data_IF_822161687505
#
_entry.id   IF_822161687505
#
_cell.length_a   1.000
_cell.length_b   1.000
_cell.length_c   1.000
_cell.angle_alpha   90.00
_cell.angle_beta   90.00
_cell.angle_gamma   90.00
#
_symmetry.space_group_name_H-M   'P 1'
#
loop_
_entity.id
_entity.type
_entity.pdbx_description
1 polymer ?
#
# COMPACT_ATOMS: atom_id res chain seq x y z
N UNK A 1 34.35 25.74 -29.53
CA UNK A 1 33.70 24.40 -28.92
C UNK A 1 32.38 24.45 -28.77
N UNK A 2 31.25 24.00 -29.21
CA UNK A 2 29.69 24.55 -28.88
C UNK A 2 29.86 22.97 -28.62
N UNK A 3 29.44 22.88 -27.05
CA UNK A 3 29.11 21.55 -26.32
C UNK A 3 28.30 20.46 -27.18
N UNK A 4 28.59 19.57 -27.71
CA UNK A 4 27.87 18.69 -28.28
C UNK A 4 26.34 18.54 -27.27
N UNK A 5 25.05 19.39 -27.79
CA UNK A 5 23.76 19.44 -27.14
C UNK A 5 23.17 17.80 -27.16
N UNK A 6 23.66 16.76 -26.38
CA UNK A 6 22.95 15.75 -26.36
C UNK A 6 21.24 15.86 -25.87
N UNK A 7 20.72 15.63 -27.03
CA UNK A 7 19.41 15.79 -27.01
C UNK A 7 18.78 13.99 -25.87
N UNK A 8 18.29 14.69 -24.91
CA UNK A 8 17.67 13.65 -24.27
C UNK A 8 15.78 13.31 -24.05
N UNK A 9 15.66 12.46 -24.79
CA UNK A 9 13.94 12.15 -24.70
C UNK A 9 13.60 11.71 -23.62
N UNK A 10 12.72 11.96 -22.87
CA UNK A 10 12.21 11.17 -21.47
C UNK A 10 10.38 10.97 -21.94
N UNK A 11 10.22 10.08 -21.06
CA UNK A 11 8.49 10.13 -20.94
C UNK A 11 8.20 9.85 -19.65
N UNK A 12 6.36 10.27 -19.02
CA UNK A 12 6.11 9.44 -18.02
C UNK A 12 5.91 8.49 -17.45
N UNK A 13 6.84 7.81 -17.02
CA UNK A 13 6.56 6.26 -16.65
C UNK A 13 5.07 5.84 -15.94
N UNK A 14 4.96 6.61 -14.52
CA UNK A 14 3.90 6.42 -13.59
C UNK A 14 3.85 7.44 -12.72
N UNK A 15 2.89 7.66 -11.99
CA UNK A 15 2.81 8.41 -10.85
C UNK A 15 2.51 7.89 -9.46
N UNK A 16 3.81 7.51 -8.69
CA UNK A 16 3.59 7.18 -7.28
C UNK A 16 2.99 8.23 -6.59
N UNK A 17 2.08 7.08 -5.77
CA UNK A 17 1.19 7.98 -4.50
C UNK A 17 0.35 6.85 -3.69
N UNK A 18 -0.02 7.02 -2.25
CA UNK A 18 -0.92 6.53 -1.85
C UNK A 18 -2.51 6.52 -2.48
N UNK A 19 -2.95 5.59 -2.11
CA UNK A 19 -4.23 5.86 -2.98
C UNK A 19 -5.34 7.18 -2.80
N UNK A 20 -5.39 7.93 -1.75
CA UNK A 20 -5.94 9.13 -1.88
C UNK A 20 -5.72 9.66 -2.64
N UNK A 21 -4.06 9.94 -2.82
CA UNK A 21 -3.70 10.87 -3.54
C UNK A 21 -3.38 10.15 -5.01
N UNK A 22 -3.04 8.96 -5.21
CA UNK A 22 -3.52 8.54 -6.72
C UNK A 22 -4.87 8.49 -7.58
N UNK A 23 -6.03 8.44 -6.20
CA UNK A 23 -7.31 8.71 -6.66
C UNK A 23 -7.49 10.62 -7.63
N UNK A 24 -7.23 11.20 -6.12
CA UNK A 24 -7.23 12.28 -6.13
C UNK A 24 -6.35 13.11 -7.40
N UNK A 25 -5.39 12.59 -8.44
CA UNK A 25 -4.80 13.07 -9.11
C UNK A 25 -5.41 12.13 -10.42
N UNK A 26 -5.60 11.13 -10.18
CA UNK A 26 -6.21 10.42 -11.47
C UNK A 26 -7.94 11.12 -11.48
N UNK A 27 -8.43 11.96 -10.89
CA UNK A 27 -9.73 11.58 -10.93
C UNK A 27 -11.07 10.89 -10.55
N UNK A 28 -10.13 10.05 -9.82
CA UNK A 28 -11.19 8.36 -9.19
C UNK A 28 -12.28 9.32 -7.93
N UNK A 29 -13.11 8.88 -7.31
CA UNK A 29 -13.56 9.23 -5.79
C UNK A 29 -12.58 9.02 -4.72
N UNK A 30 -12.18 9.84 -4.02
CA UNK A 30 -11.50 9.53 -3.10
C UNK A 30 -12.34 8.93 -1.34
N UNK A 31 -13.75 8.27 -1.56
CA UNK A 31 -14.17 8.12 -0.66
C UNK A 31 -14.49 6.91 -0.69
N UNK A 32 -13.40 5.67 -0.26
CA UNK A 32 -13.18 4.74 0.11
C UNK A 32 -14.09 4.05 0.77
N UNK A 33 -15.18 4.41 1.13
CA UNK A 33 -15.87 4.06 2.79
C UNK A 33 -17.27 3.81 2.23
N UNK A 34 -17.91 4.71 1.58
CA UNK A 34 -19.24 4.69 0.54
C UNK A 34 -19.44 4.92 -0.52
N UNK A 35 -18.43 4.85 -1.43
CA UNK A 35 -18.32 4.92 -2.84
C UNK A 35 -18.54 3.37 -3.32
N UNK A 36 -19.53 3.29 -4.57
CA UNK A 36 -19.84 2.42 -5.17
C UNK A 36 -18.52 1.42 -5.90
N UNK A 37 -18.36 2.25 -6.81
CA UNK A 37 -16.67 2.09 -7.49
C UNK A 37 -15.58 2.27 -6.71
N UNK A 38 -14.93 1.70 -5.54
CA UNK A 38 -13.70 2.22 -4.67
C UNK A 38 -12.35 2.52 -5.70
N UNK A 39 -12.56 1.21 -6.51
CA UNK A 39 -11.53 1.26 -6.81
C UNK A 39 -10.57 1.77 -8.09
N UNK A 40 -9.82 2.51 -8.54
CA UNK A 40 -8.99 2.86 -9.56
C UNK A 40 -8.70 1.87 -10.73
N UNK A 41 -8.36 0.47 -10.36
CA UNK A 41 -8.20 -0.22 -10.76
C UNK A 41 -8.62 -1.09 -11.87
N UNK A 42 -10.38 -1.41 -11.39
CA UNK A 42 -11.27 -2.25 -11.88
C UNK A 42 -12.53 -1.62 -11.57
N UNK A 43 -13.59 -1.79 -12.74
CA UNK A 43 -15.30 -1.42 -12.14
C UNK A 43 -16.07 -2.28 -11.28
N UNK A 44 -15.24 -2.69 -10.06
CA UNK A 44 -16.24 -3.79 -8.66
C UNK A 44 -16.57 -2.72 -8.47
N UNK A 45 -17.96 -3.19 -7.78
CA UNK A 45 -18.60 -2.56 -6.86
C UNK A 45 -18.75 -2.71 -5.26
N UNK A 46 -19.43 -1.80 -4.31
CA UNK A 46 -18.96 -2.02 -2.95
C UNK A 46 -19.84 -3.66 -2.65
N UNK A 47 -21.12 -3.62 -3.27
CA UNK A 47 -21.99 -4.26 -3.03
C UNK A 47 -21.50 -5.60 -3.38
N UNK A 48 -20.94 -6.03 -4.46
CA UNK A 48 -20.02 -7.15 -4.67
C UNK A 48 -18.72 -7.60 -4.25
N UNK A 49 -17.90 -6.49 -4.15
CA UNK A 49 -16.88 -6.41 -3.18
C UNK A 49 -16.99 -7.26 -1.72
N UNK A 50 -18.68 -6.86 -0.79
CA UNK A 50 -18.79 -7.32 0.05
C UNK A 50 -19.30 -8.69 0.05
N UNK A 51 -20.15 -8.94 -1.02
CA UNK A 51 -20.90 -10.01 -1.45
C UNK A 51 -19.89 -11.86 -1.06
N UNK A 52 -20.11 -12.23 -2.01
CA UNK A 52 -19.94 -13.86 -1.45
C UNK A 52 -18.62 -14.19 -1.74
N UNK A 53 -17.76 -14.02 -3.15
CA UNK A 53 -16.54 -13.92 -3.04
C UNK A 53 -15.29 -12.76 -3.03
N UNK A 54 -14.75 -12.81 -1.96
CA UNK A 54 -13.83 -12.28 -1.45
C UNK A 54 -12.74 -11.85 -2.11
N UNK A 55 -12.52 -12.96 -3.49
CA UNK A 55 -11.33 -12.72 -4.61
C UNK A 55 -11.86 -12.03 -6.01
N UNK A 56 -12.78 -11.88 -6.24
CA UNK A 56 -13.76 -10.86 -7.04
C UNK A 56 -13.28 -9.91 -7.95
N UNK A 57 -12.71 -9.61 -8.66
CA UNK A 57 -12.26 -7.99 -9.05
C UNK A 57 -13.78 -8.09 -10.58
N UNK A 58 -13.95 -6.72 -10.58
CA UNK A 58 -14.82 -6.59 -12.05
C UNK A 58 -13.81 -5.94 -12.69
N UNK A 59 -14.62 -5.43 -13.80
CA UNK A 59 -14.03 -5.15 -15.00
C UNK A 59 -12.58 -4.50 -15.23
N UNK A 60 -11.80 -4.49 -15.64
CA UNK A 60 -10.74 -3.18 -15.38
C UNK A 60 -10.78 -2.76 -16.06
N UNK A 61 -10.20 -1.03 -15.43
CA UNK A 61 -10.73 0.46 -16.10
C UNK A 61 -9.29 0.52 -17.84
N UNK A 62 -10.04 0.88 -18.33
CA UNK A 62 -9.04 1.36 -19.60
C UNK A 62 -9.17 2.47 -20.43
N UNK A 63 -8.20 3.35 -20.62
CA UNK A 63 -8.81 4.63 -21.61
C UNK A 63 -10.24 4.55 -22.01
N UNK A 64 -10.42 3.54 -22.65
CA UNK A 64 -11.78 3.66 -23.26
C UNK A 64 -12.95 4.15 -22.31
N UNK A 65 -13.21 3.37 -21.40
CA UNK A 65 -14.26 3.53 -20.89
C UNK A 65 -13.71 5.01 -19.74
N UNK A 66 -12.87 5.26 -19.34
CA UNK A 66 -12.18 6.48 -18.33
C UNK A 66 -13.09 7.53 -19.37
N UNK A 67 -12.44 7.57 -20.69
CA UNK A 67 -12.89 8.60 -22.21
C UNK A 67 -14.37 8.93 -22.02
N UNK A 68 -14.97 7.68 -21.77
CA UNK A 68 -16.94 7.47 -21.84
C UNK A 68 -17.23 8.25 -20.41
N UNK A 69 -16.73 7.54 -19.25
CA UNK A 69 -17.18 8.29 -18.64
C UNK A 69 -16.81 10.33 -18.12
N UNK A 70 -15.53 10.37 -18.69
CA UNK A 70 -15.56 11.71 -18.70
C UNK A 70 -16.41 12.79 -19.88
N UNK A 71 -16.46 11.77 -21.07
CA UNK A 71 -17.54 12.65 -22.13
C UNK A 71 -18.82 12.72 -21.21
N UNK A 72 -19.25 11.97 -20.68
CA UNK A 72 -20.67 11.48 -19.70
C UNK A 72 -20.53 12.67 -18.73
N UNK A 73 -19.82 12.86 -18.12
CA UNK A 73 -19.66 14.08 -16.63
C UNK A 73 -19.42 15.46 -17.68
N UNK A 74 -19.26 15.83 -18.66
CA UNK A 74 -19.36 16.99 -19.40
C UNK A 74 -20.70 16.47 -20.03
N UNK A 75 -21.60 16.16 -20.13
CA UNK A 75 -22.75 16.21 -21.28
C UNK A 75 -23.54 16.25 -19.90
N UNK A 76 -23.64 15.36 -18.96
CA UNK A 76 -24.86 15.45 -18.07
C UNK A 76 -24.46 16.08 -16.34
N UNK A 77 -25.38 16.77 -16.11
CA UNK A 77 -25.37 17.28 -14.38
C UNK A 77 -25.02 15.76 -13.55
N UNK A 78 -24.10 14.88 -13.48
CA UNK A 78 -23.94 14.44 -12.60
C UNK A 78 -22.25 14.24 -11.60
N UNK A 79 -22.04 14.29 -10.80
CA UNK A 79 -21.22 14.28 -9.95
C UNK A 79 -19.71 13.23 -9.92
N UNK A 80 -20.62 12.51 -10.43
CA UNK A 80 -19.46 11.28 -10.97
C UNK A 80 -19.96 10.03 -11.63
N UNK A 81 -19.11 9.75 -12.59
CA UNK A 81 -19.86 8.53 -13.39
C UNK A 81 -18.75 7.53 -13.33
N UNK A 82 -19.42 5.93 -12.53
CA UNK A 82 -18.82 4.91 -12.31
C UNK A 82 -17.19 4.87 -11.64
N UNK A 83 -17.26 5.87 -10.45
CA UNK A 83 -16.26 6.51 -9.23
C UNK A 83 -15.37 7.19 -9.85
N UNK A 84 -15.36 8.10 -11.40
CA UNK A 84 -14.57 9.06 -11.78
C UNK A 84 -15.41 10.53 -11.77
N UNK A 85 -14.88 11.42 -11.10
CA UNK A 85 -15.11 12.77 -11.30
C UNK A 85 -14.84 13.68 -12.11
N UNK A 86 -13.84 14.00 -12.58
CA UNK A 86 -13.45 14.20 -13.34
C UNK A 86 -12.18 13.92 -14.74
N UNK A 87 -11.72 14.06 -15.41
CA UNK A 87 -10.74 14.20 -16.46
C UNK A 87 -9.70 14.69 -15.97
N UNK A 88 -8.76 13.19 -15.49
CA UNK A 88 -7.38 13.54 -15.04
C UNK A 88 -6.05 14.65 -16.31
N UNK A 89 -5.73 15.31 -15.61
CA UNK A 89 -4.93 16.80 -16.94
C UNK A 89 -3.32 15.39 -17.25
N UNK A 90 -3.34 14.34 -16.50
CA UNK A 90 -1.93 13.85 -17.27
C UNK A 90 -2.36 12.92 -18.23
N UNK A 91 -3.86 12.66 -18.58
CA UNK A 91 -4.44 12.01 -19.92
C UNK A 91 -4.18 12.74 -21.15
N UNK A 92 -3.59 14.12 -21.07
CA UNK A 92 -3.22 14.94 -21.93
C UNK A 92 -1.83 14.58 -22.79
N UNK A 93 -1.32 13.46 -21.82
CA UNK A 93 0.14 13.34 -22.42
C UNK A 93 0.34 12.06 -23.29
N UNK A 94 0.94 11.64 -24.62
CA UNK A 94 0.82 11.08 -25.35
C UNK A 94 0.91 9.92 -25.22
N UNK A 95 2.07 9.58 -24.26
CA UNK A 95 2.54 8.27 -23.77
C UNK A 95 2.44 7.74 -22.15
N UNK A 96 1.57 8.45 -21.84
CA UNK A 96 0.37 7.86 -20.55
C UNK A 96 -1.12 8.30 -20.16
N UNK A 97 -1.32 7.57 -19.50
CA UNK A 97 -2.62 7.58 -19.21
C UNK A 97 -2.57 6.72 -17.70
N UNK A 98 -3.98 7.32 -17.32
CA UNK A 98 -4.05 6.98 -15.61
C UNK A 98 -4.49 5.32 -15.49
N UNK A 99 -5.16 4.85 -17.12
CA UNK A 99 -5.93 3.52 -16.44
C UNK A 99 -4.69 2.52 -17.55
N UNK A 100 -3.54 2.64 -18.01
CA UNK A 100 -2.78 1.72 -18.84
C UNK A 100 -1.54 2.09 -18.27
N UNK A 101 -1.26 1.26 -16.58
CA UNK A 101 -1.63 1.37 -15.60
C UNK A 101 -1.58 2.50 -14.70
N UNK A 102 -0.60 3.54 -15.27
CA UNK A 102 -0.29 4.76 -14.85
C UNK A 102 -0.09 5.33 -13.02
N UNK A 103 -0.77 4.63 -12.25
CA UNK A 103 -0.76 4.86 -10.77
C UNK A 103 -0.28 3.05 -10.41
N UNK A 104 1.13 3.28 -9.90
CA UNK A 104 1.12 1.55 -9.03
C UNK A 104 0.55 2.27 -7.75
N UNK A 105 0.24 1.23 -6.94
CA UNK A 105 0.10 0.95 -5.67
C UNK A 105 1.15 1.19 -4.39
N UNK A 106 0.85 1.61 -2.89
CA UNK A 106 2.11 1.80 -2.04
C UNK A 106 1.81 1.04 -1.70
N UNK A 107 2.78 -0.02 -1.33
CA UNK A 107 2.94 -1.12 -0.38
C UNK A 107 3.24 -1.09 1.04
N UNK A 108 3.37 0.63 1.38
CA UNK A 108 3.48 1.01 2.84
C UNK A 108 2.49 1.41 3.15
N UNK A 109 1.48 1.91 2.10
CA UNK A 109 0.14 1.96 2.63
C UNK A 109 -1.06 1.38 2.96
N UNK A 110 -0.92 0.70 1.80
CA UNK A 110 -1.44 -0.57 1.28
C UNK A 110 -1.91 -2.00 2.23
N UNK A 111 -0.07 -2.44 2.55
CA UNK A 111 -0.31 -3.54 3.04
C UNK A 111 0.35 -3.43 4.47
N UNK A 112 1.50 -2.41 4.70
CA UNK A 112 1.93 -2.47 5.84
C UNK A 112 1.20 -1.42 6.69
N UNK A 113 0.01 -0.66 6.31
CA UNK A 113 -0.63 0.35 7.20
C UNK A 113 -2.09 -0.20 6.81
N UNK A 114 -2.47 -1.19 5.97
CA UNK A 114 -3.01 -1.52 6.03
C UNK A 114 -3.08 -3.02 6.37
N UNK A 115 -3.71 -3.88 4.96
CA UNK A 115 -3.96 -4.92 5.57
C UNK A 115 -3.02 -5.40 6.40
N UNK A 116 -1.91 -5.64 6.68
CA UNK A 116 -1.07 -6.35 8.12
C UNK A 116 -1.51 -5.67 8.78
N UNK A 117 -1.73 -4.26 9.14
CA UNK A 117 -1.91 -3.58 10.99
C UNK A 117 -3.15 -3.86 10.60
N UNK A 118 -3.87 -4.24 10.65
CA UNK A 118 -5.88 -5.02 10.82
C UNK A 118 -5.93 -6.15 10.78
N UNK A 119 -5.38 -7.13 10.19
CA UNK A 119 -5.12 -8.67 10.19
C UNK A 119 -4.51 -9.12 11.09
N UNK A 120 -3.29 -8.88 11.05
CA UNK A 120 -2.73 -9.47 12.37
C UNK A 120 -2.67 -9.10 13.52
N UNK A 121 -3.17 -7.95 13.54
CA UNK A 121 -3.74 -7.34 15.16
C UNK A 121 -5.47 -8.44 15.34
N UNK A 122 -5.68 -8.68 14.15
CA UNK A 122 -6.98 -9.92 14.37
C UNK A 122 -6.47 -11.23 14.73
N UNK A 123 -5.44 -11.55 14.15
CA UNK A 123 -4.87 -13.28 14.49
C UNK A 123 -4.24 -13.42 16.21
N UNK A 124 -3.01 -11.46 16.36
CA UNK A 124 -2.78 -11.63 17.57
C UNK A 124 -4.01 -11.66 18.62
N UNK A 125 -4.87 -10.79 18.73
CA UNK A 125 -6.42 -11.09 19.22
C UNK A 125 -6.81 -12.46 19.30
N UNK A 126 -6.99 -13.57 18.36
CA UNK A 126 -7.36 -14.56 18.42
C UNK A 126 -6.31 -15.64 19.31
N UNK A 127 -5.22 -15.68 19.19
CA UNK A 127 -4.00 -16.04 19.89
C UNK A 127 -4.00 -16.23 21.46
N UNK A 128 -4.06 -14.86 21.65
CA UNK A 128 -4.38 -13.84 23.26
C UNK A 128 -5.11 -14.20 24.01
N UNK A 129 -7.02 -14.55 23.11
CA UNK A 129 -8.10 -14.38 23.87
C UNK A 129 -9.07 -15.24 23.59
N UNK A 130 -8.51 -16.19 22.61
CA UNK A 130 -9.19 -16.81 21.99
C UNK A 130 -8.90 -18.60 22.67
N UNK A 131 -7.58 -18.43 21.93
CA UNK A 131 -6.69 -19.46 22.48
C UNK A 131 -6.03 -19.53 23.37
N UNK A 132 -5.72 -18.32 24.26
CA UNK A 132 -5.04 -18.14 25.47
C UNK A 132 -3.36 -18.89 25.36
N UNK A 133 -2.29 -18.66 24.40
CA UNK A 133 -1.21 -19.12 24.06
C UNK A 133 -0.25 -18.36 24.56
N UNK A 134 -0.27 -17.04 24.84
CA UNK A 134 0.38 -16.19 25.27
C UNK A 134 -0.17 -14.92 25.78
N UNK A 135 -0.04 -14.04 26.16
CA UNK A 135 -0.41 -12.71 26.21
C UNK A 135 0.10 -11.55 26.20
N UNK A 136 -0.77 -10.07 25.55
CA UNK A 136 0.09 -9.14 25.38
C UNK A 136 1.40 -8.57 26.21
N UNK A 137 1.23 -8.84 27.45
CA UNK A 137 2.52 -8.41 27.85
C UNK A 137 3.71 -9.50 27.93
N UNK A 138 3.21 -10.95 27.64
CA UNK A 138 4.42 -11.39 27.17
C UNK A 138 4.44 -11.13 25.60
N UNK A 139 3.82 -10.84 24.50
CA UNK A 139 4.14 -10.97 23.60
C UNK A 139 5.51 -9.16 23.33
N UNK A 140 4.62 -8.55 24.10
CA UNK A 140 5.35 -6.57 23.84
C UNK A 140 6.77 -6.91 24.79
N UNK A 141 6.84 -7.84 26.15
CA UNK A 141 8.01 -8.07 26.32
C UNK A 141 9.16 -8.80 25.23
N UNK A 142 8.61 -9.75 24.36
CA UNK A 142 9.29 -10.03 23.60
C UNK A 142 9.85 -9.56 22.20
N UNK A 143 8.95 -8.93 22.08
CA UNK A 143 9.14 -7.89 21.05
C UNK A 143 10.36 -6.76 21.56
N UNK A 144 10.13 -6.25 22.93
CA UNK A 144 11.36 -5.48 23.56
C UNK A 144 12.60 -6.40 23.45
N UNK A 145 12.76 -7.46 23.94
CA UNK A 145 13.97 -8.08 23.92
C UNK A 145 14.59 -8.83 23.07
N UNK A 146 13.89 -8.84 21.99
CA UNK A 146 14.44 -9.73 21.11
C UNK A 146 15.93 -9.16 20.20
N UNK A 147 16.57 -9.90 20.21
CA UNK A 147 17.97 -8.99 19.44
C UNK A 147 17.88 -8.87 18.22
N UNK A 148 17.22 -7.71 17.96
CA UNK A 148 17.51 -7.41 16.50
C UNK A 148 18.91 -7.16 16.00
N UNK A 149 19.25 -7.07 14.30
CA UNK A 149 20.62 -6.98 14.10
C UNK A 149 20.00 -5.90 12.76
N UNK A 150 21.59 -5.24 12.28
CA UNK A 150 21.24 -4.27 11.47
C UNK A 150 20.17 -3.23 11.24
N UNK A 151 19.53 -3.11 9.81
CA UNK A 151 18.37 -2.33 9.50
C UNK A 151 17.24 -2.80 10.85
N UNK A 152 16.46 -3.82 11.52
CA UNK A 152 16.20 -4.00 12.33
C UNK A 152 16.08 -3.80 13.32
N UNK A 153 17.14 -3.06 14.00
CA UNK A 153 16.72 -2.53 15.36
C UNK A 153 16.50 -1.16 14.71
N UNK A 154 16.54 -0.30 13.65
CA UNK A 154 16.48 0.89 13.47
C UNK A 154 15.00 1.00 13.00
N UNK A 155 14.40 -0.67 12.82
CA UNK A 155 12.48 -0.38 12.66
C UNK A 155 12.18 -1.50 13.73
N UNK A 156 12.20 -1.46 14.85
CA UNK A 156 12.37 -2.20 15.94
C UNK A 156 10.16 -2.06 15.89
N UNK A 157 9.58 -2.91 16.43
CA UNK A 157 8.18 -3.02 16.30
C UNK A 157 7.73 -1.93 17.30
N UNK A 158 6.63 -1.40 17.44
CA UNK A 158 5.90 -0.75 18.16
C UNK A 158 5.12 -2.00 19.52
N UNK A 159 4.86 -1.54 20.61
CA UNK A 159 4.46 -1.52 21.68
C UNK A 159 2.87 -2.33 20.61
N UNK A 160 1.95 -3.75 21.14
CA UNK A 160 0.94 -4.19 20.28
C UNK A 160 -0.11 -3.58 21.87
N UNK A 161 -0.92 -3.02 21.33
CA UNK A 161 -1.57 -2.86 22.75
C UNK A 161 -3.27 -3.55 21.94
N UNK A 162 -3.96 -4.22 23.34
CA UNK A 162 -5.69 -4.09 23.10
C UNK A 162 -6.30 -3.48 22.54
N UNK A 163 -6.25 -2.61 23.11
CA UNK A 163 -7.35 -1.62 22.53
C UNK A 163 -7.65 -1.05 21.05
N UNK A 164 -6.58 -1.34 20.34
CA UNK A 164 -6.34 -0.75 19.17
C UNK A 164 -6.85 -2.06 18.40
N UNK A 165 -7.53 -1.19 17.20
CA UNK A 165 -8.55 -1.75 16.14
C UNK A 165 -7.38 -2.22 15.01
N UNK A 166 -6.00 -1.87 15.20
CA UNK A 166 -4.81 -2.16 14.30
C UNK A 166 -3.48 -2.08 15.20
N UNK A 167 -2.91 -2.29 14.60
CA UNK A 167 -1.66 -1.51 15.20
C UNK A 167 -0.53 -0.33 14.79
N UNK A 168 -0.39 0.81 15.62
CA UNK A 168 0.15 1.31 15.57
C UNK A 168 1.86 1.27 14.79
N UNK A 169 2.37 2.27 14.50
CA UNK A 169 3.67 2.70 14.33
C UNK A 169 3.72 2.50 12.88
N UNK A 170 5.31 2.60 12.41
CA UNK A 170 5.53 3.08 10.95
C UNK A 170 5.21 1.68 9.93
N UNK A 171 5.06 1.53 8.41
CA UNK A 171 5.10 0.38 7.65
C UNK A 171 5.84 -0.44 8.00
N UNK A 172 7.56 0.29 7.94
CA UNK A 172 8.55 -1.11 8.18
C UNK A 172 8.62 -1.12 9.67
N UNK A 173 8.15 -0.95 10.33
CA UNK A 173 8.00 -1.18 11.79
C UNK A 173 7.16 -2.88 11.89
N UNK A 174 5.82 -2.40 11.19
CA UNK A 174 4.79 -3.41 10.87
C UNK A 174 5.52 -5.16 10.26
N UNK A 175 6.33 -4.10 8.63
CA UNK A 175 6.91 -5.32 8.08
C UNK A 175 7.57 -6.26 9.18
N UNK A 176 8.54 -5.44 9.75
CA UNK A 176 9.65 -5.93 10.33
C UNK A 176 8.94 -6.75 11.69
N UNK A 177 7.85 -6.90 12.27
CA UNK A 177 6.62 -7.75 13.38
C UNK A 177 6.61 -8.82 12.61
N UNK A 178 5.84 -8.75 11.52
CA UNK A 178 5.49 -9.66 10.60
C UNK A 178 6.39 -10.85 10.35
N UNK A 179 7.38 -10.73 9.84
CA UNK A 179 8.66 -11.25 9.36
C UNK A 179 9.54 -12.17 10.60
N UNK A 180 9.61 -11.11 11.95
CA UNK A 180 9.95 -11.43 12.81
C UNK A 180 8.93 -12.77 13.61
N UNK A 181 7.71 -12.26 13.23
CA UNK A 181 6.90 -12.86 14.62
C UNK A 181 6.79 -14.20 14.86
N UNK A 182 7.10 -15.19 14.04
CA UNK A 182 7.49 -16.62 13.76
C UNK A 182 8.68 -16.63 15.14
N UNK A 183 9.33 -15.90 14.85
CA UNK A 183 10.67 -16.04 15.42
C UNK A 183 10.65 -15.34 17.12
N UNK A 184 9.49 -14.55 16.96
CA UNK A 184 9.46 -14.10 18.43
C UNK A 184 8.04 -14.99 19.32
N UNK A 185 7.64 -15.47 18.28
CA UNK A 185 6.34 -16.13 19.25
C UNK A 185 6.38 -17.95 19.06
N UNK A 186 7.12 -17.97 18.04
CA UNK A 186 6.53 -19.37 17.43
C UNK A 186 6.78 -20.48 18.34
N UNK A 187 7.64 -20.56 19.67
CA UNK A 187 7.83 -21.73 20.69
C UNK A 187 6.24 -21.68 21.87
N UNK A 188 5.81 -20.63 21.52
CA UNK A 188 3.93 -20.64 21.99
C UNK A 188 3.15 -20.58 21.08
N UNK A 189 2.90 -21.30 20.14
CA UNK A 189 2.40 -21.55 19.14
C UNK A 189 1.94 -22.65 19.63
N UNK A 190 0.86 -23.74 20.09
CA UNK A 190 0.63 -24.84 20.29
C UNK A 190 0.28 -25.75 19.40
N UNK A 191 -0.76 -25.16 17.90
CA UNK A 191 -0.89 -25.90 17.24
C UNK A 191 -0.29 -25.10 15.78
N UNK A 192 0.62 -25.54 15.44
CA UNK A 192 0.77 -25.44 14.05
C UNK A 192 0.65 -25.61 12.76
N UNK A 193 -1.07 -26.20 13.02
CA UNK A 193 -2.24 -26.66 12.04
C UNK A 193 -2.77 -26.17 12.31
N UNK A 194 -2.96 -24.88 12.89
CA UNK A 194 -4.08 -23.89 13.55
C UNK A 194 -4.43 -22.72 12.50
N UNK A 195 -5.48 -22.79 11.76
CA UNK A 195 -5.77 -22.12 10.54
C UNK A 195 -5.59 -21.00 10.14
N UNK A 196 -5.51 -20.21 11.84
CA UNK A 196 -5.18 -18.78 11.91
C UNK A 196 -3.65 -18.54 12.09
N UNK A 197 -3.08 -19.79 12.45
CA UNK A 197 -1.39 -19.41 12.53
C UNK A 197 -1.12 -19.63 11.03
N UNK A 198 -1.41 -20.70 10.27
CA UNK A 198 -1.50 -20.72 8.85
C UNK A 198 -1.85 -19.33 7.88
N UNK A 199 -2.77 -18.74 8.24
CA UNK A 199 -3.12 -17.48 7.50
C UNK A 199 -2.13 -16.35 7.90
N UNK A 200 -1.54 -16.39 9.15
CA UNK A 200 -1.04 -15.44 9.63
C UNK A 200 0.82 -15.74 8.78
N UNK A 201 1.17 -17.17 8.27
CA UNK A 201 2.00 -17.34 7.13
C UNK A 201 1.83 -16.91 6.04
N UNK A 202 0.75 -17.29 5.77
CA UNK A 202 0.52 -16.84 4.75
C UNK A 202 0.84 -15.51 4.12
N UNK A 203 0.06 -14.72 5.13
CA UNK A 203 0.03 -13.21 4.81
C UNK A 203 1.73 -12.52 4.63
N UNK A 204 3.13 -13.70 5.53
CA UNK A 204 3.89 -13.51 5.64
C UNK A 204 4.76 -13.61 4.36
N UNK A 205 4.27 -14.76 3.75
CA UNK A 205 4.48 -15.25 2.48
C UNK A 205 4.33 -14.52 1.35
N UNK A 206 3.24 -14.15 1.28
CA UNK A 206 2.15 -12.95 0.18
C UNK A 206 3.27 -11.77 0.19
N UNK A 207 3.66 -11.13 1.63
CA UNK A 207 4.32 -9.76 2.08
C UNK A 207 5.95 -10.18 1.05
N UNK A 208 6.53 -11.43 1.75
CA UNK A 208 7.75 -11.69 0.96
C UNK A 208 8.00 -11.42 -0.20
N UNK A 209 7.12 -12.12 -0.92
CA UNK A 209 6.81 -12.06 -2.42
C UNK A 209 6.84 -10.53 -2.82
N UNK A 210 5.75 -9.90 -2.24
CA UNK A 210 5.64 -8.46 -3.41
C UNK A 210 6.21 -7.60 -2.87
N UNK A 211 7.26 -7.89 -1.79
CA UNK A 211 8.58 -6.92 -1.41
C UNK A 211 10.03 -7.57 -2.20
N UNK A 212 9.85 -8.46 -2.75
CA UNK A 212 10.75 -9.02 -3.61
C UNK A 212 11.31 -8.10 -4.37
N UNK A 213 12.65 -8.04 -4.38
CA UNK A 213 13.43 -6.85 -5.37
C UNK A 213 13.95 -7.45 -6.81
N UNK A 214 13.80 -8.68 -7.04
CA UNK A 214 13.16 -9.54 -8.40
C UNK A 214 12.14 -10.66 -8.43
N UNK A 215 11.43 -10.71 -9.15
CA UNK A 215 10.25 -11.47 -9.21
C UNK A 215 9.90 -12.34 -10.70
N UNK A 216 10.08 -13.67 -10.56
CA UNK A 216 9.70 -13.99 -11.68
C UNK A 216 8.33 -14.08 -11.98
N UNK A 217 8.02 -14.10 -13.30
CA UNK A 217 6.76 -14.82 -13.64
C UNK A 217 5.73 -15.81 -12.99
N UNK A 218 6.28 -17.42 -12.78
CA UNK A 218 5.91 -18.07 -12.28
C UNK A 218 6.06 -17.68 -10.52
N UNK A 219 6.39 -16.98 -10.03
CA UNK A 219 6.34 -16.62 -8.53
C UNK A 219 5.07 -15.48 -8.49
N UNK A 220 4.86 -14.83 -9.66
CA UNK A 220 3.58 -13.90 -9.91
C UNK A 220 2.41 -14.50 -9.98
N UNK A 221 2.66 -15.74 -11.15
CA UNK A 221 1.39 -16.69 -10.95
C UNK A 221 1.30 -17.39 -9.84
N UNK A 222 2.07 -17.73 -8.84
CA UNK A 222 1.80 -18.27 -7.24
C UNK A 222 1.33 -17.03 -6.25
N UNK A 223 1.76 -15.91 -6.39
CA UNK A 223 1.45 -15.24 -5.68
C UNK A 223 0.22 -14.94 -5.66
N UNK A 224 -0.70 -15.06 -7.22
CA UNK A 224 -2.27 -14.86 -7.60
C UNK A 224 -2.91 -15.67 -6.44
N UNK A 225 -2.23 -16.90 -6.83
CA UNK A 225 -3.20 -18.26 -6.16
C UNK A 225 -2.80 -17.80 -4.51
N UNK A 226 -2.40 -17.94 -3.98
CA UNK A 226 -1.75 -17.46 -2.43
C UNK A 226 -2.77 -16.32 -2.55
N UNK A 227 -2.89 -14.85 -2.92
CA UNK A 227 -3.79 -13.90 -2.21
C UNK A 227 -5.11 -14.58 -2.21
N UNK A 228 -5.62 -14.83 -3.57
CA UNK A 228 -6.68 -15.57 -3.14
C UNK A 228 -7.50 -16.39 -2.39
N UNK A 229 -6.49 -17.42 -1.95
CA UNK A 229 -6.82 -18.75 -1.18
C UNK A 229 -6.98 -17.88 0.16
N UNK A 230 -5.97 -16.90 0.49
CA UNK A 230 -5.68 -16.01 1.74
C UNK A 230 -6.78 -14.71 1.67
N UNK A 231 -7.35 -14.42 0.71
CA UNK A 231 -9.16 -13.67 0.90
C UNK A 231 -9.51 -14.06 1.64
N UNK A 232 -10.23 -15.40 0.90
CA UNK A 232 -11.07 -16.52 0.49
C UNK A 232 -11.33 -17.15 2.34
N UNK A 233 -9.72 -17.71 3.37
CA UNK A 233 -9.51 -18.19 4.21
C UNK A 233 -9.97 -16.96 5.25
N UNK A 234 -9.30 -16.04 5.13
CA UNK A 234 -9.30 -14.81 6.00
C UNK A 234 -11.16 -14.16 6.39
N UNK A 235 -11.83 -14.03 5.03
CA UNK A 235 -13.41 -14.63 5.33
C UNK A 235 -13.91 -15.54 5.96
N UNK A 236 -13.83 -16.65 5.99
CA UNK A 236 -14.15 -17.87 5.77
C UNK A 236 -14.06 -18.19 7.54
N UNK A 237 -12.77 -17.40 8.48
CA UNK A 237 -12.57 -17.53 9.62
C UNK A 237 -12.56 -16.36 10.60
N UNK A 238 -13.34 -15.03 10.05
CA UNK A 238 -13.14 -14.37 10.34
C UNK A 238 -14.85 -13.31 10.18
N UNK A 239 -16.24 -13.93 10.16
CA UNK A 239 -16.80 -13.53 9.01
C UNK A 239 -17.39 -12.76 9.41
N UNK A 240 -17.67 -12.18 10.55
CA UNK A 240 -18.01 -10.82 11.03
C UNK A 240 -17.21 -9.39 11.34
N UNK A 241 -15.76 -10.09 10.63
CA UNK A 241 -14.93 -8.75 10.03
C UNK A 241 -14.55 -8.33 8.84
N UNK A 242 -15.50 -7.38 8.25
CA UNK A 242 -15.59 -6.99 6.70
C UNK A 242 -14.17 -6.71 6.03
N UNK A 243 -13.60 -7.13 5.06
CA UNK A 243 -12.93 -6.95 4.40
C UNK A 243 -12.58 -5.61 4.03
N UNK A 244 -11.24 -4.45 3.67
CA UNK A 244 -11.18 -3.50 3.58
C UNK A 244 -10.79 -3.04 2.11
N UNK A 245 -10.73 -1.91 1.88
CA UNK A 245 -10.99 -1.86 0.09
C UNK A 245 -9.10 -2.29 -0.36
N UNK A 246 -7.95 -1.98 0.89
CA UNK A 246 -6.93 -2.64 0.64
C UNK A 246 -6.72 -3.78 0.38
N UNK A 247 -7.63 -4.66 1.04
CA UNK A 247 -7.18 -6.15 0.36
C UNK A 247 -8.15 -6.55 -0.89
N UNK A 248 -8.90 -5.53 -1.39
CA UNK A 248 -9.32 -5.73 -2.48
C UNK A 248 -7.89 -5.34 -3.68
N UNK A 249 -7.35 -4.38 -3.14
CA UNK A 249 -6.03 -3.66 -3.83
C UNK A 249 -4.94 -4.87 -4.04
N UNK A 250 -4.90 -5.72 -2.59
CA UNK A 250 -4.11 -6.68 -3.00
C UNK A 250 -4.25 -7.50 -4.48
N UNK A 251 -5.56 -8.16 -4.67
CA UNK A 251 -5.78 -8.50 -5.97
C UNK A 251 -5.62 -8.61 -7.51
N UNK A 252 -5.07 -7.02 -7.14
CA UNK A 252 -4.40 -6.27 -8.60
C UNK A 252 -2.58 -5.89 -8.67
N UNK A 253 -1.97 -6.68 -7.00
CA UNK A 253 -0.67 -6.56 -7.13
C UNK A 253 0.09 -7.30 -8.23
N UNK A 254 -0.71 -9.21 -8.39
CA UNK A 254 0.19 -9.99 -9.95
C UNK A 254 0.05 -9.48 -10.79
N UNK A 255 -1.21 -8.39 -11.26
CA UNK A 255 -1.11 -7.98 -12.67
C UNK A 255 -0.35 -6.63 -12.81
N UNK A 256 -0.09 -5.88 -11.86
CA UNK A 256 0.51 -4.97 -11.65
C UNK A 256 2.17 -4.87 -11.63
N UNK A 257 2.32 -5.98 -10.68
CA UNK A 257 3.78 -6.50 -11.32
C UNK A 257 4.19 -6.83 -12.53
N UNK A 258 3.39 -7.37 -12.95
CA UNK A 258 3.95 -7.59 -14.84
C UNK A 258 3.61 -5.95 -15.93
N UNK A 259 3.03 -5.27 -14.99
CA UNK A 259 3.22 -4.33 -15.76
C UNK A 259 4.33 -3.09 -15.33
N UNK A 260 4.68 -3.06 -13.75
CA UNK A 260 5.58 -2.22 -13.67
C UNK A 260 7.01 -2.42 -13.14
N UNK A 261 6.83 -3.77 -13.31
CA UNK A 261 7.80 -4.94 -12.33
C UNK A 261 7.85 -4.77 -10.66
N UNK A 262 8.98 -5.04 -10.21
CA UNK A 262 8.56 -5.60 -8.39
C UNK A 262 8.17 -3.62 -7.73
N UNK A 263 7.19 -3.72 -7.04
CA UNK A 263 6.04 -2.78 -6.84
C UNK A 263 6.58 -2.22 -5.64
N UNK A 264 7.83 -3.07 -4.77
CA UNK A 264 8.66 -2.30 -4.16
C UNK A 264 9.53 -1.13 -3.99
N UNK A 265 9.88 -0.91 -5.73
CA UNK A 265 10.25 -0.07 -6.08
C UNK A 265 9.88 1.15 -6.54
N UNK A 266 8.59 1.34 -6.09
CA UNK A 266 7.80 2.12 -6.32
C UNK A 266 6.51 2.63 -5.51
N UNK A 267 6.77 1.87 -3.98
CA UNK A 267 5.78 2.70 -2.68
C UNK A 267 6.85 3.85 -2.35
N UNK A 268 6.00 4.83 -1.65
CA UNK A 268 6.08 5.60 -1.74
C UNK A 268 6.87 6.49 -0.25
N UNK A 269 7.25 5.41 0.48
CA UNK A 269 8.07 5.46 2.15
C UNK A 269 9.15 6.86 1.46
N UNK A 270 10.20 6.54 0.85
CA UNK A 270 11.15 7.35 0.30
C UNK A 270 10.44 8.57 0.06
N UNK A 271 9.81 9.09 -0.24
CA UNK A 271 9.21 10.37 -0.12
C UNK A 271 8.64 11.03 0.85
N UNK A 272 7.98 10.05 1.29
CA UNK A 272 7.54 10.60 2.60
C UNK A 272 8.83 11.08 3.53
N UNK A 273 9.92 10.22 3.66
CA UNK A 273 11.15 10.13 4.82
C UNK A 273 11.61 11.49 4.45
N UNK A 274 11.87 11.87 2.66
CA UNK A 274 12.46 13.35 2.33
C UNK A 274 11.49 14.36 2.92
N UNK A 275 10.17 14.41 3.39
CA UNK A 275 9.24 15.50 3.87
C UNK A 275 9.75 15.77 5.49
N UNK A 276 10.43 14.85 6.15
CA UNK A 276 11.07 15.07 7.02
C UNK A 276 12.10 16.31 7.33
N UNK A 277 12.78 16.71 6.63
CA UNK A 277 13.72 17.73 6.41
C UNK A 277 12.77 18.76 5.91
N UNK A 278 11.89 19.21 5.08
CA UNK A 278 11.07 20.35 4.86
C UNK A 278 10.26 20.65 5.72
N UNK A 279 9.43 19.54 6.84
CA UNK A 279 9.07 19.91 7.84
C UNK A 279 9.99 20.63 9.00
N UNK A 280 11.10 19.79 8.77
CA UNK A 280 12.83 20.61 9.91
C UNK A 280 12.71 22.27 9.62
N UNK A 281 12.98 22.03 8.25
CA UNK A 281 13.36 23.63 7.56
C UNK A 281 12.48 24.85 8.15
N UNK A 282 11.05 24.39 7.79
CA UNK A 282 10.19 24.97 7.89
C UNK A 282 9.61 25.59 9.25
N UNK A 283 10.22 24.40 10.42
CA UNK A 283 9.28 24.75 11.60
C UNK A 283 10.78 25.94 12.42
N UNK A 284 11.61 26.00 11.66
CA UNK A 284 13.88 26.41 11.91
C UNK A 284 13.32 28.10 11.25
N UNK A 285 12.89 27.78 10.09
CA UNK A 285 12.64 29.21 9.42
C UNK A 285 11.46 30.23 9.95
N UNK A 286 10.71 29.73 10.99
CA UNK A 286 9.64 30.67 11.17
C UNK A 286 9.23 31.64 10.06
N UNK A 287 9.02 31.39 8.92
CA UNK A 287 8.24 32.60 7.87
C UNK A 287 7.96 32.23 6.75
N UNK A 288 6.88 32.09 6.57
CA UNK A 288 5.96 31.32 6.03
C UNK A 288 6.05 32.20 4.66
N UNK A 289 5.92 33.58 4.07
CA UNK A 289 6.04 34.17 2.62
C UNK A 289 7.13 33.41 2.28
N UNK A 290 6.38 32.82 0.78
CA UNK A 290 7.23 32.11 -0.05
C UNK A 290 7.53 31.10 0.10
N UNK A 291 7.22 30.37 1.37
CA UNK A 291 7.63 28.85 1.98
C UNK A 291 8.51 28.30 0.79
N UNK A 292 7.33 27.82 -0.30
CA UNK A 292 7.49 27.03 -1.01
C UNK A 292 8.88 26.82 -1.83
N UNK A 293 9.80 28.67 -1.89
CA UNK A 293 10.22 29.18 -2.74
C UNK A 293 11.63 28.92 -1.97
N UNK A 294 11.25 29.18 -0.59
CA UNK A 294 12.86 29.12 0.23
C UNK A 294 13.05 27.56 0.57
N UNK A 295 12.29 27.03 0.55
CA UNK A 295 12.33 25.13 0.61
C UNK A 295 13.19 24.77 -0.76
N UNK A 296 12.98 25.22 -1.39
CA UNK A 296 13.37 24.71 -2.86
C UNK A 296 14.46 24.88 -3.06
N UNK A 297 15.09 26.72 -2.53
CA UNK A 297 16.62 27.27 -2.70
C UNK A 297 17.39 26.64 -1.82
N UNK A 298 17.08 26.09 -0.60
CA UNK A 298 17.68 25.56 0.60
C UNK A 298 17.90 24.27 0.30
N UNK A 299 17.05 23.34 -0.45
CA UNK A 299 17.30 22.26 -0.67
C UNK A 299 18.50 22.28 -2.02
N UNK A 300 18.47 22.89 -2.76
CA UNK A 300 19.38 23.33 -4.47
C UNK A 300 20.45 23.76 -3.74
N UNK A 301 20.92 24.29 -2.42
CA UNK A 301 22.31 24.82 -2.23
C UNK A 301 22.40 23.70 -1.25
N UNK A 302 21.62 22.87 -0.85
CA UNK A 302 22.47 21.63 -0.04
C UNK A 302 22.99 20.64 -1.43
N UNK A 303 22.56 20.29 -2.16
CA UNK A 303 22.90 19.59 -3.06
C UNK A 303 24.33 19.97 -3.72
N UNK A 304 24.33 21.37 -3.98
CA UNK A 304 25.46 22.09 -4.26
C UNK A 304 26.75 21.68 -3.68
N UNK A 305 26.35 21.61 -1.99
CA UNK A 305 27.10 21.85 -1.32
C UNK A 305 27.77 20.14 -1.33
N UNK A 306 27.29 19.31 -1.47
CA UNK A 306 27.24 17.87 -1.08
C UNK A 306 27.96 17.71 -2.27
N UNK A 307 28.43 17.76 -3.62
CA UNK A 307 29.52 17.65 -4.57
C UNK A 307 30.73 18.20 -4.81
N UNK A 308 31.04 18.97 -3.52
CA UNK A 308 32.20 19.39 -3.40
C UNK A 308 33.01 18.54 -1.93
#
# INVERSE_FOLDING_TARGET
>A
MMANKTVVKGALYCIAGDNLGSHCIGGFTENFSSSVYLCRYCLLTRTDFQGADPAVCGPQRTPENYRSATEHLEREDVSEVHGIKFRSVFNSLQNFDVCTPGMPPCLGHDVFEGVLSYDLAVYLRYFINTKKWFTYTHLNRRIKQFKYKGTDASSKPCEVSPKALKFGGQAVQNWNLLRLLPLIIGDKVQNPQDDVWQLTLQLKDIVDLICAQQISKAQVTYLDALIQEYLETRKALFPNINLRPKHHYLRHYPGLILKFGPLIRLWTMRFESKHSYFKRCTRHLKNFKNLCLTLSERLQKMYKASEK
#
